data_IF_757940317466
#
_entry.id   IF_757940317466
#
_cell.length_a   1.000
_cell.length_b   1.000
_cell.length_c   1.000
_cell.angle_alpha   90.00
_cell.angle_beta   90.00
_cell.angle_gamma   90.00
#
_symmetry.space_group_name_H-M   'P 1'
#
loop_
_entity.id
_entity.type
_entity.pdbx_description
1 polymer ?
#
# COMPACT_ATOMS: atom_id res chain seq x y z
N UNK A 1 -1.90 -3.70 -8.85
CA UNK A 1 -2.78 -2.94 -9.38
C UNK A 1 -2.87 -1.26 -8.98
N UNK A 2 -3.37 -0.42 -9.62
CA UNK A 2 -2.85 1.08 -8.92
C UNK A 2 -4.45 1.63 -9.40
N UNK A 3 -5.27 2.34 -8.44
CA UNK A 3 -6.21 3.26 -8.36
C UNK A 3 -5.93 4.27 -8.44
N UNK A 4 -6.85 5.35 -9.56
CA UNK A 4 -6.07 6.63 -9.50
C UNK A 4 -7.47 7.20 -9.85
N UNK A 5 -7.28 8.05 -9.07
CA UNK A 5 -8.51 9.84 -9.24
C UNK A 5 -7.85 10.78 -10.06
N UNK A 6 -6.94 10.67 -10.77
CA UNK A 6 -6.07 11.48 -11.76
C UNK A 6 -5.21 12.56 -11.27
N UNK A 7 -5.29 13.00 -9.25
CA UNK A 7 -4.06 13.33 -8.84
C UNK A 7 -2.81 13.37 -9.35
N UNK A 8 -1.90 14.32 -9.27
CA UNK A 8 -0.62 14.24 -9.25
C UNK A 8 -0.37 12.97 -7.89
N UNK A 9 -0.80 12.92 -6.65
CA UNK A 9 -0.34 11.66 -5.62
C UNK A 9 -0.87 10.62 -6.54
N UNK A 10 -1.93 10.24 -7.25
CA UNK A 10 -2.49 9.12 -7.75
C UNK A 10 -0.56 8.88 -8.65
N UNK A 11 -0.91 9.51 -9.58
CA UNK A 11 0.37 9.37 -10.98
C UNK A 11 1.23 9.15 -10.09
N UNK A 12 1.59 9.74 -8.60
CA UNK A 12 2.96 9.40 -8.17
C UNK A 12 3.43 7.94 -7.62
N UNK A 13 1.89 7.44 -7.03
CA UNK A 13 2.17 6.14 -6.68
C UNK A 13 2.38 5.03 -7.94
N UNK A 14 2.06 5.72 -9.20
CA UNK A 14 2.10 4.80 -10.52
C UNK A 14 3.08 4.73 -11.12
N UNK A 15 3.79 5.74 -10.50
CA UNK A 15 5.07 6.15 -10.84
C UNK A 15 6.45 5.22 -10.32
N UNK A 16 6.08 5.40 -9.00
CA UNK A 16 6.57 3.89 -8.22
C UNK A 16 6.47 3.03 -8.06
N UNK A 17 5.06 2.17 -8.28
CA UNK A 17 4.93 1.18 -8.91
C UNK A 17 5.67 1.02 -10.21
N UNK A 18 5.79 1.52 -11.02
CA UNK A 18 6.87 1.15 -12.28
C UNK A 18 8.16 0.89 -12.05
N UNK A 19 8.67 1.95 -10.64
CA UNK A 19 9.95 1.96 -10.57
C UNK A 19 10.72 0.69 -9.53
N UNK A 20 9.35 0.36 -8.75
CA UNK A 20 9.86 -0.93 -7.98
C UNK A 20 9.38 -1.90 -8.34
N UNK A 21 8.95 -2.18 -9.17
CA UNK A 21 8.89 -3.38 -10.07
C UNK A 21 10.03 -3.53 -11.40
N UNK A 22 10.25 -2.33 -11.74
CA UNK A 22 11.29 -2.15 -12.71
C UNK A 22 12.33 -3.79 -13.29
N UNK A 23 12.14 -4.69 -12.25
CA UNK A 23 12.92 -5.69 -12.72
C UNK A 23 12.16 -6.92 -13.17
N UNK A 24 11.02 -7.12 -12.72
CA UNK A 24 9.78 -7.75 -12.50
C UNK A 24 8.82 -8.04 -13.81
N UNK A 25 8.29 -8.97 -14.02
CA UNK A 25 7.32 -9.36 -15.21
C UNK A 25 6.23 -9.12 -14.96
N UNK A 26 5.31 -7.81 -14.78
CA UNK A 26 4.38 -7.15 -14.08
C UNK A 26 3.30 -7.13 -15.39
N UNK A 27 2.01 -7.22 -15.31
CA UNK A 27 0.43 -6.86 -15.93
C UNK A 27 0.06 -5.43 -14.94
N UNK A 28 0.25 -4.43 -15.06
CA UNK A 28 -0.06 -2.98 -14.44
C UNK A 28 -1.15 -2.83 -14.71
N UNK A 29 -2.19 -2.76 -13.60
CA UNK A 29 -4.13 -2.53 -13.97
C UNK A 29 -4.15 -1.04 -13.52
N UNK A 30 -4.35 0.01 -14.15
CA UNK A 30 -4.30 1.61 -14.03
C UNK A 30 -6.01 1.55 -13.60
N UNK A 31 -6.44 1.87 -12.59
CA UNK A 31 -7.96 1.71 -12.61
C UNK A 31 -8.50 3.15 -12.00
N UNK A 32 -9.98 3.30 -12.45
CA UNK A 32 -10.45 4.72 -12.24
C UNK A 32 -11.86 4.13 -11.92
N UNK A 33 -12.82 3.98 -10.38
CA UNK A 33 -13.72 3.77 -10.08
C UNK A 33 -14.39 5.10 -10.08
N UNK A 34 -15.66 5.40 -11.00
CA UNK A 34 -16.13 6.57 -10.84
C UNK A 34 -17.78 7.01 -10.18
N UNK A 35 -18.08 6.19 -9.56
CA UNK A 35 -19.64 6.15 -8.97
C UNK A 35 -19.61 7.20 -8.32
N UNK A 36 -19.01 7.98 -7.31
CA UNK A 36 -19.07 9.00 -6.25
C UNK A 36 -19.06 10.33 -7.17
N UNK A 37 -18.28 10.48 -8.31
CA UNK A 37 -18.33 11.63 -9.43
C UNK A 37 -19.92 11.56 -10.24
N UNK A 38 -20.27 10.41 -10.15
CA UNK A 38 -21.82 10.55 -10.96
C UNK A 38 -22.87 10.75 -9.57
N UNK A 39 -22.68 10.07 -8.55
CA UNK A 39 -24.00 11.12 -7.69
C UNK A 39 -23.40 12.12 -6.92
N UNK A 40 -22.51 12.35 -6.74
CA UNK A 40 -21.92 13.94 -6.41
C UNK A 40 -22.28 15.22 -7.39
N UNK A 41 -23.09 14.73 -8.49
CA UNK A 41 -23.84 15.56 -9.72
C UNK A 41 -24.38 16.58 -9.23
N UNK A 42 -24.64 17.64 -9.05
CA UNK A 42 -26.02 18.41 -8.85
C UNK A 42 -27.38 18.54 -9.69
N UNK A 43 -27.23 18.29 -10.79
CA UNK A 43 -27.71 18.10 -12.04
C UNK A 43 -28.74 16.51 -11.66
N UNK A 44 -28.35 16.05 -10.71
CA UNK A 44 -28.75 14.40 -10.90
C UNK A 44 -30.30 14.42 -9.87
N UNK A 45 -31.28 15.19 -10.47
CA UNK A 45 -32.03 15.43 -9.57
C UNK A 45 -33.37 14.20 -10.02
N UNK A 46 -33.17 13.65 -11.19
CA UNK A 46 -34.50 12.47 -11.66
C UNK A 46 -33.07 11.24 -12.18
N UNK A 47 -33.71 9.84 -11.85
CA UNK A 47 -33.00 8.80 -12.36
C UNK A 47 -32.87 8.37 -13.94
N UNK A 48 -34.20 9.62 -14.56
CA UNK A 48 -33.65 9.49 -16.40
C UNK A 48 -32.24 10.32 -16.93
N UNK A 49 -31.42 11.20 -15.91
CA UNK A 49 -30.25 11.79 -16.08
C UNK A 49 -28.96 10.84 -15.32
N UNK A 50 -29.29 9.94 -14.74
CA UNK A 50 -28.36 9.22 -14.44
C UNK A 50 -27.43 8.75 -15.63
N UNK A 51 -28.28 7.91 -16.32
CA UNK A 51 -27.49 7.10 -17.75
C UNK A 51 -26.78 7.85 -18.68
N UNK A 52 -27.25 9.28 -18.92
CA UNK A 52 -26.61 10.03 -19.84
C UNK A 52 -25.53 11.01 -18.99
N UNK A 53 -25.43 11.33 -17.46
CA UNK A 53 -24.39 11.51 -16.68
C UNK A 53 -23.22 10.33 -16.78
N UNK A 54 -23.70 8.95 -16.71
CA UNK A 54 -22.87 8.53 -16.30
C UNK A 54 -22.25 7.85 -17.47
N UNK A 55 -22.84 7.82 -19.23
CA UNK A 55 -21.91 7.74 -20.00
C UNK A 55 -21.42 9.10 -19.94
N UNK A 56 -21.51 10.05 -19.63
CA UNK A 56 -20.46 10.96 -20.38
C UNK A 56 -19.41 11.06 -19.42
N UNK A 57 -19.18 10.81 -17.48
CA UNK A 57 -18.38 10.46 -16.44
C UNK A 57 -17.36 9.33 -17.03
N UNK A 58 -18.20 8.12 -17.80
CA UNK A 58 -17.35 7.34 -18.11
C UNK A 58 -16.55 7.13 -19.56
N UNK A 59 -17.05 8.31 -20.60
CA UNK A 59 -16.00 8.56 -21.43
C UNK A 59 -14.80 9.40 -20.88
N UNK A 60 -14.90 10.43 -20.18
CA UNK A 60 -14.38 11.40 -19.79
C UNK A 60 -12.72 10.28 -18.69
N UNK A 61 -13.39 9.17 -17.77
CA UNK A 61 -12.35 8.05 -17.36
C UNK A 61 -11.34 7.51 -18.02
N UNK A 62 -12.48 7.00 -19.28
CA UNK A 62 -11.42 6.57 -20.27
C UNK A 62 -10.72 6.87 -20.91
N UNK A 63 -10.83 8.39 -21.18
CA UNK A 63 -9.95 9.31 -21.89
C UNK A 63 -9.01 9.65 -21.09
N UNK A 64 -9.35 9.92 -19.60
CA UNK A 64 -7.92 10.19 -18.72
C UNK A 64 -7.18 8.99 -18.72
N UNK A 65 -7.66 8.05 -18.43
CA UNK A 65 -6.57 6.67 -18.20
C UNK A 65 -5.88 6.71 -19.22
N UNK A 66 -6.63 6.78 -20.57
CA UNK A 66 -5.81 6.94 -22.04
C UNK A 66 -4.24 7.40 -21.63
N UNK A 67 -4.47 8.90 -21.46
CA UNK A 67 -3.52 10.00 -20.78
C UNK A 67 -2.79 9.35 -19.92
N UNK A 68 -3.04 9.16 -18.98
CA UNK A 68 -2.23 8.36 -18.03
C UNK A 68 -1.25 7.40 -18.62
N UNK A 69 -1.93 6.23 -19.28
CA UNK A 69 -1.24 5.18 -19.85
C UNK A 69 -0.02 5.75 -20.62
N UNK A 70 -0.33 7.06 -21.43
CA UNK A 70 0.52 7.60 -22.53
C UNK A 70 1.82 7.79 -22.40
N UNK A 71 1.63 8.57 -20.96
CA UNK A 71 2.33 9.62 -20.00
C UNK A 71 3.42 8.36 -19.43
N UNK A 72 3.04 7.42 -18.47
CA UNK A 72 3.36 6.77 -17.64
C UNK A 72 4.44 5.54 -18.90
N UNK A 73 4.28 5.44 -19.87
CA UNK A 73 4.63 4.58 -21.08
C UNK A 73 6.20 5.51 -21.90
N UNK A 74 5.60 6.65 -21.75
CA UNK A 74 6.51 7.34 -21.99
C UNK A 74 7.47 8.08 -21.07
N UNK A 75 7.39 8.22 -19.77
CA UNK A 75 8.17 8.54 -18.39
C UNK A 75 9.09 7.28 -17.99
N UNK A 76 8.55 5.92 -18.18
CA UNK A 76 9.38 4.85 -17.37
C UNK A 76 8.83 3.74 -18.66
N UNK A 77 9.42 3.76 -19.68
CA UNK A 77 9.11 2.59 -20.36
C UNK A 77 10.25 1.41 -19.84
N UNK A 78 9.19 0.36 -20.18
CA UNK A 78 9.60 -1.00 -19.72
C UNK A 78 9.26 -2.03 -20.64
N UNK A 79 10.00 -2.88 -21.05
CA UNK A 79 9.42 -4.04 -22.05
C UNK A 79 9.08 -5.33 -21.44
N UNK A 80 9.35 -5.30 -19.76
CA UNK A 80 8.84 -6.32 -18.72
C UNK A 80 7.50 -5.72 -18.28
N UNK A 81 6.90 -4.63 -18.22
CA UNK A 81 5.48 -4.19 -17.98
C UNK A 81 4.13 -4.44 -19.04
N UNK A 82 3.32 -5.02 -19.08
CA UNK A 82 2.10 -4.63 -19.72
C UNK A 82 1.13 -4.10 -18.81
N UNK A 83 0.22 -3.36 -19.41
CA UNK A 83 -0.63 -2.42 -19.10
C UNK A 83 -2.23 -2.51 -19.17
N UNK A 84 -2.95 -2.85 -18.27
CA UNK A 84 -4.75 -2.74 -18.59
C UNK A 84 -5.13 -1.70 -17.87
N UNK A 85 -5.94 -1.04 -19.16
CA UNK A 85 -6.84 0.26 -18.10
C UNK A 85 -8.59 -0.01 -17.81
N UNK A 86 -8.60 0.44 -16.66
CA UNK A 86 -9.89 -0.76 -16.23
C UNK A 86 -10.64 1.23 -15.75
N UNK A 87 -12.03 1.33 -16.26
CA UNK A 87 -13.35 2.22 -15.90
C UNK A 87 -14.25 1.47 -15.47
N UNK A 88 -14.65 1.92 -13.99
CA UNK A 88 -15.66 1.22 -13.52
C UNK A 88 -16.90 1.73 -12.59
N UNK A 89 -18.19 1.72 -13.05
CA UNK A 89 -18.83 2.54 -12.10
C UNK A 89 -19.46 1.38 -10.94
N UNK A 90 -18.42 2.04 -10.03
CA UNK A 90 -18.64 1.13 -8.40
C UNK A 90 -17.97 2.26 -7.42
N UNK A 91 -18.36 1.97 -6.23
CA UNK A 91 -17.50 2.89 -5.25
C UNK A 91 -16.03 1.61 -5.48
N UNK A 92 -14.69 2.87 -5.22
CA UNK A 92 -13.47 2.50 -5.21
C UNK A 92 -13.69 1.07 -4.63
N UNK A 93 -14.14 0.93 -3.35
CA UNK A 93 -13.60 -0.33 -2.86
C UNK A 93 -14.17 -1.33 -3.18
N UNK A 94 -14.93 -1.43 -3.53
CA UNK A 94 -15.68 -2.88 -4.29
C UNK A 94 -15.12 -3.07 -5.86
N UNK A 95 -15.31 -1.82 -5.97
CA UNK A 95 -14.31 -2.91 -7.34
C UNK A 95 -12.81 -2.78 -7.38
N UNK A 96 -11.79 -2.43 -5.98
CA UNK A 96 -10.61 -2.92 -5.88
C UNK A 96 -11.01 -4.54 -5.71
N UNK A 97 -12.19 -4.31 -4.48
CA UNK A 97 -12.11 -5.99 -4.15
C UNK A 97 -12.20 -7.00 -5.28
N UNK A 98 -13.36 -6.14 -6.16
CA UNK A 98 -13.79 -7.23 -7.41
C UNK A 98 -12.46 -7.74 -8.31
N UNK A 99 -11.62 -6.57 -8.70
CA UNK A 99 -10.47 -6.70 -9.41
C UNK A 99 -9.11 -7.56 -8.56
N UNK A 100 -9.19 -7.56 -7.27
CA UNK A 100 -7.99 -7.81 -6.77
C UNK A 100 -8.44 -9.74 -6.31
N UNK A 101 -9.94 -10.15 -6.63
CA UNK A 101 -10.42 -11.28 -6.51
C UNK A 101 -10.63 -12.24 -7.73
N UNK A 102 -11.05 -11.39 -9.04
CA UNK A 102 -10.95 -11.67 -10.09
C UNK A 102 -10.00 -12.17 -10.67
N UNK A 103 -8.86 -11.15 -10.94
CA UNK A 103 -7.80 -11.25 -11.34
C UNK A 103 -6.27 -11.63 -10.62
N UNK A 104 -6.54 -11.92 -8.94
CA UNK A 104 -5.95 -12.67 -8.70
C UNK A 104 -4.75 -12.00 -7.79
N UNK A 105 -4.80 -10.28 -8.00
CA UNK A 105 -3.92 -9.77 -7.89
C UNK A 105 -2.82 -9.77 -6.74
N UNK A 106 -1.71 -9.60 -7.06
CA UNK A 106 -0.50 -9.72 -5.90
C UNK A 106 -0.29 -8.42 -4.96
N UNK A 107 -0.58 -7.05 -5.68
CA UNK A 107 -0.44 -6.31 -4.73
C UNK A 107 -1.10 -4.36 -5.14
N UNK A 108 -1.80 -4.17 -4.51
CA UNK A 108 -1.98 -3.11 -4.36
C UNK A 108 -1.74 -1.44 -4.50
N UNK A 109 -1.39 -0.39 -5.35
CA UNK A 109 0.13 0.25 -4.99
C UNK A 109 -1.14 1.74 -5.28
N UNK A 110 -0.99 2.87 -3.86
CA UNK A 110 -1.90 3.83 -4.03
C UNK A 110 -1.09 4.71 -3.44
N UNK A 111 -1.83 5.92 -3.51
CA UNK A 111 -1.20 7.31 -2.92
C UNK A 111 -1.82 7.11 -1.19
N UNK A 112 -1.47 7.73 -0.07
CA UNK A 112 -1.65 7.66 0.91
C UNK A 112 -2.96 8.87 1.36
N UNK A 113 -2.97 9.90 -0.10
CA UNK A 113 -4.12 11.01 -0.11
C UNK A 113 -4.10 10.98 -1.57
N UNK A 114 -5.82 11.57 -1.97
CA UNK A 114 -6.11 11.63 -3.02
C UNK A 114 -6.28 13.40 -3.24
N UNK A 115 -6.94 13.85 -3.89
CA UNK A 115 -7.06 15.28 -4.48
C UNK A 115 -8.14 15.90 -3.25
N UNK A 116 -8.92 15.67 -2.70
CA UNK A 116 -9.61 16.47 -1.86
C UNK A 116 -9.20 16.26 -0.31
N UNK A 117 -8.91 15.98 0.08
CA UNK A 117 -7.95 15.15 1.54
C UNK A 117 -7.42 16.40 2.39
N UNK A 118 -7.91 16.89 3.83
CA UNK A 118 -7.49 16.85 4.79
C UNK A 118 -5.66 16.69 4.96
N UNK A 119 -4.97 18.37 5.07
CA UNK A 119 -3.29 17.82 5.36
C UNK A 119 -3.08 17.39 6.57
N UNK A 120 -3.86 17.42 7.74
CA UNK A 120 -3.92 17.16 9.01
C UNK A 120 -3.83 15.59 9.04
N UNK A 121 -4.18 14.59 7.98
CA UNK A 121 -4.73 13.42 8.17
C UNK A 121 -3.28 12.36 7.82
N UNK A 122 -3.06 11.61 7.90
CA UNK A 122 -2.28 10.69 7.44
C UNK A 122 -2.41 10.01 6.21
N UNK A 123 -3.65 9.96 5.92
CA UNK A 123 -4.35 8.88 5.29
C UNK A 123 -5.93 9.67 4.68
N UNK A 124 -6.16 9.82 3.24
CA UNK A 124 -7.50 9.87 3.11
C UNK A 124 -8.19 8.47 3.25
N UNK A 125 -9.52 9.19 3.45
CA UNK A 125 -10.38 8.09 3.43
C UNK A 125 -10.52 6.73 2.62
N UNK A 126 -10.12 7.36 1.22
CA UNK A 126 -10.21 6.21 0.92
C UNK A 126 -9.14 4.89 0.59
N UNK A 127 -8.10 5.19 0.93
CA UNK A 127 -6.62 5.12 1.43
C UNK A 127 -7.19 3.77 2.71
N UNK A 128 -8.06 4.42 3.73
CA UNK A 128 -7.91 3.61 4.92
C UNK A 128 -8.50 3.04 4.83
N UNK A 129 -9.95 2.92 4.24
CA UNK A 129 -11.44 1.67 3.20
C UNK A 129 -10.36 0.50 3.05
N UNK A 130 -9.33 1.22 1.86
CA UNK A 130 -8.32 -0.03 1.07
C UNK A 130 -7.66 -0.90 2.06
N UNK A 131 -7.03 -0.30 3.18
CA UNK A 131 -5.94 -0.70 4.10
C UNK A 131 -7.05 -1.49 4.85
N UNK A 132 -8.35 -1.56 5.29
CA UNK A 132 -9.38 -2.10 6.30
C UNK A 132 -9.51 -3.28 5.40
N UNK A 133 -9.65 -2.90 4.28
CA UNK A 133 -11.00 -3.98 3.43
C UNK A 133 -10.68 -4.94 2.60
N UNK A 134 -9.55 -4.67 2.05
CA UNK A 134 -8.85 -5.65 0.67
C UNK A 134 -8.09 -6.45 1.74
N UNK A 135 -8.28 -7.47 0.94
CA UNK A 135 -7.11 -8.74 1.38
C UNK A 135 -6.04 -9.33 0.53
N UNK A 136 -5.85 -8.11 -0.02
CA UNK A 136 -4.64 -8.46 -1.16
C UNK A 136 -3.18 -7.42 -0.06
N UNK A 137 -1.98 -7.51 -0.25
CA UNK A 137 -1.22 -6.47 -0.21
C UNK A 137 -1.37 -5.05 -0.36
N UNK A 138 -1.04 -3.77 0.19
CA UNK A 138 -1.08 -2.93 0.09
C UNK A 138 -0.01 -1.92 -0.24
N UNK A 139 0.51 -1.37 -0.81
CA UNK A 139 1.99 -0.71 -0.63
C UNK A 139 1.23 1.13 -1.12
N UNK A 140 1.17 1.67 0.37
CA UNK A 140 1.11 3.40 0.08
C UNK A 140 2.03 3.84 -0.09
N UNK A 141 1.97 4.79 -0.57
CA UNK A 141 3.00 6.07 -1.19
C UNK A 141 2.80 7.42 -0.45
N UNK A 142 3.25 8.29 0.05
CA UNK A 142 2.90 9.05 0.87
C UNK A 142 2.96 10.46 -0.31
N UNK A 143 2.77 11.59 -0.02
CA UNK A 143 2.30 12.73 -0.64
C UNK A 143 3.90 13.37 -1.14
N UNK A 144 3.94 13.52 -2.57
CA UNK A 144 5.27 14.21 -2.98
C UNK A 144 6.62 13.63 -2.77
N UNK A 145 6.41 11.59 -2.32
CA UNK A 145 7.70 10.85 -2.26
C UNK A 145 8.36 10.48 -3.35
N UNK A 146 9.52 10.82 -3.56
CA UNK A 146 10.23 10.68 -4.54
C UNK A 146 10.89 9.09 -4.48
N UNK A 147 10.93 8.80 -5.65
CA UNK A 147 11.49 7.10 -5.63
C UNK A 147 12.80 6.91 -5.05
N UNK A 148 13.03 6.09 -4.11
CA UNK A 148 13.93 5.92 -3.71
C UNK A 148 14.31 4.24 -3.82
N UNK A 149 14.86 3.59 -3.97
CA UNK A 149 15.16 1.88 -4.50
C UNK A 149 15.05 1.45 -2.68
N UNK A 150 14.08 0.83 -2.41
CA UNK A 150 13.82 -0.20 -0.84
C UNK A 150 15.19 -0.62 -0.48
N UNK A 151 16.08 -0.27 0.03
CA UNK A 151 17.59 -1.16 0.43
C UNK A 151 17.42 -1.12 1.72
N UNK A 152 16.85 -0.02 2.83
CA UNK A 152 16.72 -0.26 4.20
C UNK A 152 15.53 -0.43 4.15
N UNK A 153 14.49 -2.00 5.03
CA UNK A 153 13.64 -1.79 4.90
C UNK A 153 13.40 -2.50 6.42
N UNK A 154 12.10 -1.49 7.35
CA UNK A 154 11.87 -1.80 8.76
C UNK A 154 10.48 -2.71 8.70
N UNK A 155 10.61 -3.62 9.54
CA UNK A 155 9.96 -4.88 9.76
C UNK A 155 9.46 -4.78 11.14
N UNK A 156 8.74 -4.59 11.37
CA UNK A 156 8.19 -4.07 13.12
C UNK A 156 7.29 -5.42 13.51
N UNK A 157 7.49 -6.44 14.39
CA UNK A 157 7.37 -7.60 14.58
C UNK A 157 7.41 -7.98 16.27
N UNK A 158 6.26 -8.70 16.60
CA UNK A 158 6.50 -9.82 17.69
C UNK A 158 6.67 -10.72 18.07
N UNK A 159 6.75 -11.50 16.58
CA UNK A 159 7.01 -12.75 16.11
C UNK A 159 5.25 -13.75 16.66
N UNK A 160 4.69 -13.09 17.01
CA UNK A 160 3.59 -13.75 17.19
C UNK A 160 2.31 -13.84 16.10
N UNK A 161 2.24 -13.05 15.16
CA UNK A 161 1.51 -13.06 14.41
C UNK A 161 1.92 -14.29 13.20
N UNK A 162 0.68 -14.21 12.59
CA UNK A 162 1.55 -15.39 12.03
C UNK A 162 1.31 -14.99 10.53
N UNK A 163 2.02 -15.74 9.54
CA UNK A 163 2.58 -14.90 8.24
C UNK A 163 2.60 -15.74 7.04
N UNK A 164 1.83 -14.61 6.27
CA UNK A 164 1.07 -15.68 4.95
C UNK A 164 2.35 -15.76 3.71
N UNK A 165 2.71 -16.84 3.39
CA UNK A 165 4.12 -17.09 2.57
C UNK A 165 3.42 -16.58 1.44
N UNK A 166 2.37 -16.36 0.70
CA UNK A 166 2.63 -15.64 -0.37
C UNK A 166 2.76 -14.12 -0.70
N UNK A 167 2.59 -13.15 0.89
CA UNK A 167 3.20 -12.12 1.31
C UNK A 167 4.81 -12.12 1.57
N UNK A 168 4.98 -12.77 2.32
CA UNK A 168 6.75 -13.15 2.63
C UNK A 168 6.99 -13.40 1.00
N UNK A 169 6.75 -13.92 0.24
CA UNK A 169 7.45 -14.29 -1.24
C UNK A 169 7.61 -12.35 -2.05
N UNK A 170 6.06 -12.26 -1.58
CA UNK A 170 6.28 -10.64 -2.30
C UNK A 170 7.69 -9.64 -1.76
N UNK A 171 7.58 -9.59 -0.44
CA UNK A 171 9.12 -9.22 0.11
C UNK A 171 10.12 -9.80 -0.47
N UNK A 172 10.47 -11.05 -0.15
CA UNK A 172 11.59 -11.47 -0.60
C UNK A 172 12.12 -10.93 -2.11
N UNK A 173 10.82 -11.21 -3.07
CA UNK A 173 11.07 -11.29 -4.55
C UNK A 173 11.96 -9.46 -4.47
N UNK A 174 11.12 -8.48 -3.78
CA UNK A 174 11.18 -7.08 -3.74
C UNK A 174 12.78 -7.08 -3.20
N UNK A 175 12.79 -7.31 -2.29
CA UNK A 175 14.38 -7.73 -1.26
C UNK A 175 15.18 -8.07 -1.73
N UNK A 176 15.26 -9.20 -2.83
CA UNK A 176 16.16 -9.80 -3.51
C UNK A 176 16.45 -8.98 -5.13
N UNK A 177 15.25 -8.39 -6.00
CA UNK A 177 15.73 -7.55 -6.85
C UNK A 177 16.73 -6.17 -6.50
N UNK A 178 16.54 -5.50 -5.24
CA UNK A 178 17.12 -4.65 -4.50
C UNK A 178 18.38 -4.78 -3.71
N UNK A 179 18.43 -5.96 -3.57
CA UNK A 179 19.44 -6.37 -2.33
C UNK A 179 18.92 -5.39 -1.35
N UNK A 180 17.81 -5.76 -0.37
CA UNK A 180 17.91 -5.22 0.85
C UNK A 180 18.16 -5.43 1.76
N UNK A 181 18.57 -4.87 2.88
CA UNK A 181 18.50 -5.20 4.07
C UNK A 181 16.99 -5.09 4.90
N UNK A 182 16.43 -6.44 5.71
CA UNK A 182 15.15 -6.25 6.52
C UNK A 182 15.86 -6.36 7.98
N UNK A 183 15.09 -5.29 8.48
CA UNK A 183 15.55 -5.01 9.74
C UNK A 183 14.24 -5.61 10.69
N UNK A 184 14.79 -6.63 10.88
CA UNK A 184 12.94 -7.20 11.85
C UNK A 184 13.75 -6.65 13.44
N UNK A 185 12.32 -5.69 13.91
CA UNK A 185 12.51 -4.91 14.90
C UNK A 185 11.62 -5.47 15.72
N UNK A 186 12.47 -5.69 16.94
CA UNK A 186 11.40 -6.56 18.22
C UNK A 186 11.02 -5.09 19.01
N UNK A 187 9.72 -5.01 19.29
CA UNK A 187 9.44 -4.19 19.89
C UNK A 187 8.80 -4.47 21.18
N UNK A 188 9.37 -5.13 22.13
CA UNK A 188 9.28 -5.35 24.09
C UNK A 188 9.70 -5.02 24.86
N UNK A 189 9.35 -5.01 26.10
CA UNK A 189 10.70 -4.62 27.00
C UNK A 189 11.08 -5.74 27.35
N UNK A 190 10.67 -7.28 27.13
CA UNK A 190 10.81 -8.46 27.74
C UNK A 190 11.67 -8.83 26.98
N UNK A 191 13.46 -8.97 27.44
CA UNK A 191 14.38 -9.23 26.53
C UNK A 191 14.30 -10.70 25.50
N UNK A 192 13.46 -11.55 26.27
CA UNK A 192 13.63 -13.40 25.86
C UNK A 192 12.25 -13.50 25.04
N UNK A 193 12.39 -13.87 24.51
CA UNK A 193 11.64 -14.79 23.04
C UNK A 193 11.07 -15.89 23.57
N UNK A 194 9.77 -15.94 23.42
CA UNK A 194 9.25 -17.42 23.60
C UNK A 194 9.32 -18.64 22.68
N UNK A 195 9.53 -19.97 22.44
CA UNK A 195 9.29 -21.07 22.12
C UNK A 195 8.72 -20.72 20.59
N UNK A 196 7.41 -20.41 20.63
CA UNK A 196 6.86 -19.73 19.41
C UNK A 196 7.64 -18.60 19.06
N UNK A 197 7.66 -18.12 19.46
CA UNK A 197 8.33 -16.77 18.91
C UNK A 197 9.77 -17.04 18.19
N UNK A 198 10.44 -17.81 19.12
CA UNK A 198 11.68 -18.54 18.09
C UNK A 198 11.47 -19.02 16.65
N UNK A 199 10.54 -20.09 17.00
CA UNK A 199 9.85 -20.97 15.71
C UNK A 199 9.51 -19.87 14.83
N UNK A 200 8.88 -18.50 15.09
CA UNK A 200 8.03 -18.06 14.09
C UNK A 200 9.66 -16.88 13.13
N UNK A 201 10.31 -16.86 14.04
CA UNK A 201 11.71 -15.91 13.53
C UNK A 201 12.48 -16.92 12.59
N UNK A 202 12.53 -18.11 13.14
CA UNK A 202 13.25 -19.03 12.15
C UNK A 202 12.51 -18.99 11.00
N UNK A 203 11.28 -18.92 10.83
CA UNK A 203 10.07 -19.36 10.15
C UNK A 203 10.52 -18.01 9.01
N UNK A 204 10.41 -17.12 9.44
CA UNK A 204 10.60 -15.51 8.72
C UNK A 204 12.36 -15.49 7.98
N UNK A 205 13.13 -16.26 8.78
CA UNK A 205 14.85 -16.19 8.10
C UNK A 205 14.83 -17.60 7.07
N UNK A 206 14.00 -18.56 6.70
CA UNK A 206 13.47 -19.50 5.77
C UNK A 206 12.88 -19.24 4.42
N UNK A 207 11.77 -17.99 5.02
CA UNK A 207 11.23 -17.21 4.10
C UNK A 207 11.66 -16.08 3.25
N UNK A 208 12.59 -15.28 4.07
CA UNK A 208 13.24 -14.54 3.12
C UNK A 208 14.72 -14.45 3.06
N UNK A 209 14.97 -15.98 2.17
CA UNK A 209 16.79 -15.94 1.79
C UNK A 209 16.90 -15.16 0.95
N UNK A 210 16.48 -14.39 0.36
CA UNK A 210 16.93 -13.01 -0.82
C UNK A 210 17.29 -11.61 -0.02
N UNK A 211 17.09 -11.87 1.20
CA UNK A 211 17.02 -10.22 1.57
C UNK A 211 18.45 -10.70 3.25
N UNK A 212 18.91 -9.89 3.51
CA UNK A 212 19.49 -9.69 4.44
C UNK A 212 18.95 -8.98 5.74
N UNK A 213 18.70 -10.02 6.94
CA UNK A 213 17.96 -10.05 7.68
C UNK A 213 18.91 -9.48 8.93
N UNK A 214 18.55 -8.75 9.58
CA UNK A 214 18.99 -8.00 10.75
C UNK A 214 17.86 -7.91 11.96
N UNK A 215 18.36 -8.42 13.37
CA UNK A 215 17.21 -8.96 14.09
C UNK A 215 17.67 -7.82 15.48
N UNK A 216 16.75 -6.75 15.11
CA UNK A 216 17.23 -5.82 16.46
C UNK A 216 16.06 -5.71 17.71
N UNK A 217 16.79 -5.34 18.51
CA UNK A 217 15.50 -5.13 19.62
C UNK A 217 15.25 -3.99 20.36
N UNK A 218 14.48 -3.13 20.99
CA UNK A 218 14.32 -1.54 21.59
C UNK A 218 13.72 -2.21 22.82
N UNK A 219 13.84 -1.27 23.96
CA UNK A 219 13.06 -1.20 25.28
C UNK A 219 12.30 -0.26 25.33
N UNK A 220 11.48 0.80 24.23
CA UNK A 220 10.55 1.31 23.96
C UNK A 220 9.67 1.22 23.80
N UNK A 221 8.63 1.58 24.98
CA UNK A 221 7.62 1.17 25.04
C UNK A 221 6.18 1.33 24.25
N UNK A 222 6.22 2.81 23.43
CA UNK A 222 5.36 3.42 22.46
C UNK A 222 6.13 2.65 21.49
N UNK A 223 5.03 2.11 20.45
CA UNK A 223 5.43 1.75 19.45
C UNK A 223 5.76 2.61 18.09
N UNK A 224 4.69 3.10 18.47
CA UNK A 224 4.75 4.65 17.27
C UNK A 224 6.16 5.37 17.46
N UNK A 225 6.52 5.65 18.77
CA UNK A 225 7.91 6.36 18.68
C UNK A 225 8.88 5.32 18.39
N UNK A 226 8.57 4.09 18.61
CA UNK A 226 10.16 3.30 18.30
C UNK A 226 10.14 2.82 16.88
N UNK A 227 9.23 2.73 15.94
CA UNK A 227 9.26 3.02 15.06
C UNK A 227 9.81 4.13 13.93
N UNK A 228 9.22 5.52 14.48
CA UNK A 228 9.50 6.31 13.99
C UNK A 228 11.56 7.16 13.98
N UNK A 229 11.33 6.55 15.36
CA UNK A 229 12.83 6.88 15.88
C UNK A 229 13.66 6.14 14.79
N UNK A 230 13.44 4.60 14.78
CA UNK A 230 14.21 3.74 14.05
C UNK A 230 14.22 4.53 12.70
N UNK A 231 13.02 4.84 12.10
CA UNK A 231 13.31 5.17 10.48
C UNK A 231 14.12 6.37 10.09
N UNK A 232 14.11 7.27 11.14
CA UNK A 232 15.07 8.05 10.93
C UNK A 232 16.45 7.87 11.53
N UNK A 233 16.70 7.20 12.66
CA UNK A 233 17.99 6.85 12.76
C UNK A 233 19.24 5.73 11.89
N UNK A 234 17.97 4.82 11.04
CA UNK A 234 18.52 3.66 10.30
C UNK A 234 18.24 4.07 8.59
N UNK A 235 17.89 5.68 8.42
CA UNK A 235 17.65 6.03 6.72
C UNK A 235 16.53 5.14 5.79
N UNK A 236 15.53 4.27 6.68
CA UNK A 236 14.74 3.70 6.11
C UNK A 236 14.04 3.88 5.18
N UNK A 237 14.00 2.86 4.13
CA UNK A 237 13.41 3.08 2.34
C UNK A 237 11.84 2.83 2.40
N UNK A 238 11.57 2.13 3.07
CA UNK A 238 9.98 1.14 3.29
C UNK A 238 9.99 0.74 4.44
N UNK A 239 9.03 0.79 5.30
CA UNK A 239 8.04 -0.10 6.28
C UNK A 239 7.30 -0.57 5.83
N UNK A 240 7.43 -1.98 6.52
CA UNK A 240 6.43 -3.19 6.40
C UNK A 240 6.01 -3.54 7.59
N UNK A 241 4.53 -3.75 7.51
CA UNK A 241 3.26 -3.47 8.40
C UNK A 241 2.63 -4.61 8.10
N UNK A 242 1.85 -5.20 9.23
CA UNK A 242 1.16 -6.33 9.04
C UNK A 242 -0.42 -6.29 9.88
N UNK A 243 -1.28 -5.93 9.12
CA UNK A 243 -2.58 -5.95 9.38
C UNK A 243 -3.40 -7.06 10.41
N UNK A 244 -3.35 -7.40 11.40
CA UNK A 244 -4.09 -8.31 11.92
C UNK A 244 -4.70 -7.67 13.21
N UNK A 245 -5.39 -8.71 14.00
CA UNK A 245 -5.97 -8.25 15.15
C UNK A 245 -5.19 -7.62 16.32
N UNK A 246 -4.98 -6.40 17.22
CA UNK A 246 -4.19 -5.93 17.56
C UNK A 246 -2.29 -5.68 17.47
N UNK A 247 -2.49 -5.82 15.62
CA UNK A 247 -1.59 -5.25 15.32
C UNK A 247 -1.13 -3.34 15.82
N UNK A 248 0.20 -3.48 15.34
CA UNK A 248 0.30 -2.08 15.34
C UNK A 248 -0.40 -1.27 14.00
N UNK A 249 -0.72 -1.65 13.00
CA UNK A 249 -1.32 -1.09 11.83
C UNK A 249 -3.01 -0.83 12.48
N UNK A 250 -3.45 -2.22 13.17
CA UNK A 250 -4.69 -1.86 13.96
C UNK A 250 -4.70 -0.04 15.04
N UNK A 251 -3.69 -0.30 16.11
CA UNK A 251 -3.65 0.73 16.88
C UNK A 251 -3.28 1.88 15.84
N UNK A 252 -2.88 1.88 15.33
CA UNK A 252 -2.65 3.26 14.09
C UNK A 252 -3.96 3.49 13.48
N UNK A 253 -4.40 2.58 12.79
CA UNK A 253 -5.49 3.01 11.76
C UNK A 253 -7.14 3.46 13.30
N UNK A 254 -7.07 3.02 14.48
CA UNK A 254 -7.99 3.63 15.39
C UNK A 254 -7.70 4.73 15.89
N UNK A 255 -6.57 5.19 15.78
CA UNK A 255 -6.17 6.52 16.65
C UNK A 255 -6.02 7.57 15.92
N UNK A 256 -6.49 6.99 14.08
CA UNK A 256 -6.38 8.18 13.41
C UNK A 256 -7.94 8.94 13.63
N UNK A 257 -9.02 8.59 14.21
CA UNK A 257 -9.52 9.16 15.25
C UNK A 257 -9.25 10.33 16.05
N UNK A 258 -8.90 11.64 15.86
CA UNK A 258 -9.01 12.67 15.90
C UNK A 258 -7.94 13.48 16.84
N UNK A 259 -7.28 12.66 17.46
CA UNK A 259 -6.24 13.50 18.74
C UNK A 259 -5.24 13.34 19.21
N UNK A 260 -4.84 12.18 18.79
CA UNK A 260 -3.06 12.10 18.83
C UNK A 260 -2.02 11.19 18.28
N UNK A 261 -1.17 12.19 17.33
CA UNK A 261 -0.15 11.99 17.02
C UNK A 261 -0.37 10.97 15.79
N UNK A 262 -0.97 11.64 14.84
CA UNK A 262 -0.92 10.91 13.44
C UNK A 262 0.80 10.32 13.16
N UNK A 263 1.25 8.90 13.09
CA UNK A 263 2.42 8.56 13.00
C UNK A 263 2.55 9.32 11.27
N UNK A 264 3.36 10.62 11.01
CA UNK A 264 3.46 10.77 10.00
C UNK A 264 4.83 10.24 8.95
N UNK A 265 3.70 9.15 8.35
CA UNK A 265 4.76 8.33 7.64
C UNK A 265 5.62 9.27 6.56
N UNK A 266 6.43 9.35 6.03
CA UNK A 266 7.31 10.39 5.16
C UNK A 266 8.16 9.10 4.24
N UNK A 267 7.49 8.28 4.60
CA UNK A 267 8.68 7.11 3.96
C UNK A 267 7.50 5.70 3.23
N UNK A 268 7.17 5.68 2.04
CA UNK A 268 6.52 3.81 1.64
C UNK A 268 6.32 3.19 2.46
N UNK A 269 5.02 2.37 2.66
CA UNK A 269 5.04 1.48 3.29
C UNK A 269 3.98 0.47 3.00
N UNK A 270 4.39 -1.15 3.08
CA UNK A 270 3.77 -1.77 2.40
C UNK A 270 2.74 -2.87 3.70
N UNK A 271 1.52 -2.78 3.82
CA UNK A 271 0.35 -3.35 4.54
C UNK A 271 0.72 -4.73 3.80
N UNK A 272 0.83 -5.46 4.50
CA UNK A 272 0.18 -7.18 4.36
C UNK A 272 -0.83 -7.26 5.10
N UNK A 273 -1.82 -8.01 4.41
CA UNK A 273 -3.10 -8.73 4.99
C UNK A 273 -3.07 -10.02 6.20
N UNK A 274 -3.35 -9.54 6.79
CA UNK A 274 -3.25 -11.14 7.81
C UNK A 274 -4.50 -11.16 8.23
N UNK A 275 -5.84 -11.03 7.69
CA UNK A 275 -7.33 -10.71 8.23
C UNK A 275 -7.77 -12.07 7.56
N UNK A 276 -8.35 -13.48 8.33
CA UNK A 276 -8.82 -14.26 8.18
C UNK A 276 -9.96 -13.72 8.34
N UNK A 277 -10.71 -14.00 6.34
CA UNK A 277 -11.82 -13.60 6.58
C UNK A 277 -12.94 -15.65 6.71
#
# INVERSE_FOLDING_TARGET
MVPTDFSDNAFNALKYACQVFKYEKCEIFIMHAYADEVYQQDKLTKRSQLDVIKEEISRNSERQLKKVLEEVKHQYPNPHHNYRMVSAFGSLIDEVDDLVNQENMDIVVMATRGETNDRSLTFGSNTLQVLKYISCPVLAIPEGYEYHAPKEVLFPTNYLVPYKRRELKLICDMSGSFRSTIHMLYIDPIKKLSLRQEDNQQFLRDSLPKAKLLFETTQEKDKTIAITKYIVHKDIDLLVLVNSRHSFLEDMLSQSTIDKIGLHIKIPFLVMQNLFR
#
